data_IF_261331534908
#
_entry.id   IF_261331534908
#
_cell.length_a   1.000
_cell.length_b   1.000
_cell.length_c   1.000
_cell.angle_alpha   90.00
_cell.angle_beta   90.00
_cell.angle_gamma   90.00
#
_symmetry.space_group_name_H-M   'P 1'
#
loop_
_entity.id
_entity.type
_entity.pdbx_description
1 polymer ?
#
# COMPACT_ATOMS: atom_id res chain seq x y z
N UNK A 1 -15.49 5.59 29.28
CA UNK A 1 -14.63 5.42 28.79
C UNK A 1 -15.23 6.29 27.12
N UNK A 2 -14.42 7.67 26.81
CA UNK A 2 -15.18 8.05 25.42
C UNK A 2 -14.61 7.83 24.45
N UNK A 3 -15.19 7.52 23.69
CA UNK A 3 -14.46 7.17 22.17
C UNK A 3 -13.78 8.78 21.46
N UNK A 4 -12.39 9.50 21.45
CA UNK A 4 -12.19 10.72 20.80
C UNK A 4 -11.86 10.20 19.46
N UNK A 5 -13.37 10.21 18.73
CA UNK A 5 -13.56 10.02 17.17
C UNK A 5 -12.50 10.65 16.60
N UNK A 6 -12.08 12.00 16.98
CA UNK A 6 -11.19 12.95 15.73
C UNK A 6 -9.70 12.32 15.80
N UNK A 7 -8.98 11.70 17.15
CA UNK A 7 -7.89 10.69 17.06
C UNK A 7 -8.20 9.40 16.24
N UNK A 8 -9.18 8.62 16.66
CA UNK A 8 -9.38 7.12 15.96
C UNK A 8 -9.59 7.87 14.42
N UNK A 9 -9.93 8.66 13.31
CA UNK A 9 -9.87 8.19 12.00
C UNK A 9 -8.68 9.26 11.92
N UNK A 10 -7.94 10.34 12.72
CA UNK A 10 -6.55 10.82 12.24
C UNK A 10 -5.77 9.75 12.02
N UNK A 11 -5.39 8.59 13.45
CA UNK A 11 -4.73 7.27 13.18
C UNK A 11 -4.90 6.45 12.14
N UNK A 12 -6.10 6.18 11.39
CA UNK A 12 -6.62 5.22 10.29
C UNK A 12 -6.03 5.82 9.05
N UNK A 13 -6.56 7.65 8.64
CA UNK A 13 -6.38 8.25 7.62
C UNK A 13 -4.87 8.95 7.11
N UNK A 14 -4.05 8.95 8.27
CA UNK A 14 -2.67 9.27 7.88
C UNK A 14 -1.53 8.22 7.18
N UNK A 15 -1.93 6.99 7.60
CA UNK A 15 -1.06 6.04 6.67
C UNK A 15 -1.74 5.51 5.86
N UNK A 16 -3.12 5.85 5.22
CA UNK A 16 -4.11 5.46 4.12
C UNK A 16 -3.50 6.31 3.05
N UNK A 17 -3.37 7.65 3.68
CA UNK A 17 -2.92 8.42 2.76
C UNK A 17 -1.59 8.76 1.88
N UNK A 18 -0.23 8.20 2.94
CA UNK A 18 0.90 7.43 3.11
C UNK A 18 1.12 6.01 1.78
N UNK A 19 -0.14 5.35 2.30
CA UNK A 19 -0.14 4.40 1.25
C UNK A 19 -0.66 4.66 -0.16
N UNK A 20 -1.48 5.59 -0.30
CA UNK A 20 -2.17 5.98 -1.52
C UNK A 20 -0.46 6.37 -2.41
N UNK A 21 -0.16 7.77 -2.00
CA UNK A 21 0.96 8.87 -2.58
C UNK A 21 1.98 7.62 -3.03
N UNK A 22 2.73 6.78 -1.71
CA UNK A 22 3.70 5.61 -2.29
C UNK A 22 3.30 4.69 -3.04
N UNK A 23 1.93 4.35 -3.14
CA UNK A 23 1.46 3.57 -4.16
C UNK A 23 1.53 4.08 -5.36
N UNK A 24 1.16 5.19 -5.63
CA UNK A 24 1.12 5.70 -6.95
C UNK A 24 2.98 6.23 -7.63
N UNK A 25 3.79 6.08 -6.76
CA UNK A 25 5.44 6.49 -7.13
C UNK A 25 5.41 4.95 -7.66
N UNK A 26 5.68 3.90 -6.42
CA UNK A 26 5.65 2.49 -6.52
C UNK A 26 4.94 1.97 -7.87
N UNK A 27 3.70 1.89 -8.17
CA UNK A 27 3.29 1.72 -9.12
C UNK A 27 3.73 1.92 -10.56
N UNK A 28 4.57 2.86 -10.55
CA UNK A 28 5.59 3.53 -11.63
C UNK A 28 6.81 2.64 -12.02
N UNK A 29 7.31 1.88 -11.02
CA UNK A 29 8.23 1.19 -10.32
C UNK A 29 8.21 -0.17 -11.07
N UNK A 30 7.01 -0.70 -10.86
CA UNK A 30 6.42 -2.46 -11.15
C UNK A 30 6.68 -2.10 -12.61
N UNK A 31 6.58 -1.69 -13.20
CA UNK A 31 6.87 -1.60 -14.84
C UNK A 31 7.50 -1.24 -15.26
N UNK A 32 9.36 -1.12 -14.57
CA UNK A 32 10.18 -0.64 -15.61
C UNK A 32 11.46 -1.49 -14.91
N UNK A 33 11.83 -1.59 -13.25
CA UNK A 33 12.80 -2.35 -13.05
C UNK A 33 12.18 -4.06 -12.28
N UNK A 34 11.15 -3.52 -11.62
CA UNK A 34 10.71 -4.50 -10.88
C UNK A 34 9.95 -6.04 -11.50
N UNK A 35 9.33 -5.43 -12.70
CA UNK A 35 8.96 -6.72 -13.17
C UNK A 35 9.96 -7.61 -13.91
N UNK A 36 11.10 -7.38 -14.46
CA UNK A 36 12.17 -7.74 -14.69
C UNK A 36 13.34 -8.62 -13.78
N UNK A 37 12.93 -8.45 -12.55
CA UNK A 37 13.42 -9.48 -11.43
C UNK A 37 12.94 -11.12 -11.63
N UNK A 38 13.67 -11.86 -11.41
CA UNK A 38 13.47 -13.23 -10.96
C UNK A 38 13.00 -13.20 -9.48
N UNK A 39 11.85 -14.16 -9.59
CA UNK A 39 10.40 -13.63 -8.84
C UNK A 39 10.20 -15.09 -8.13
N UNK A 40 10.12 -15.46 -6.71
CA UNK A 40 9.92 -16.65 -6.37
C UNK A 40 8.23 -17.84 -7.21
N UNK A 41 8.36 -18.65 -7.59
CA UNK A 41 6.76 -19.12 -7.68
C UNK A 41 5.84 -19.09 -6.93
N UNK A 42 5.95 -18.72 -5.89
CA UNK A 42 4.77 -18.51 -4.57
C UNK A 42 5.09 -16.67 -4.56
N UNK A 43 5.34 -16.32 -5.29
CA UNK A 43 5.13 -14.71 -5.35
C UNK A 43 3.64 -14.04 -5.70
N UNK A 44 3.12 -13.38 -4.89
CA UNK A 44 1.46 -12.88 -5.48
C UNK A 44 1.66 -12.11 -6.55
N UNK A 45 0.50 -12.01 -7.67
CA UNK A 45 0.03 -10.77 -8.25
C UNK A 45 0.25 -9.29 -7.83
N UNK A 46 0.68 -8.47 -8.33
CA UNK A 46 1.51 -6.96 -7.71
C UNK A 46 0.12 -6.49 -7.41
N UNK A 47 -1.54 -6.59 -7.87
CA UNK A 47 -2.43 -5.70 -8.27
C UNK A 47 -3.19 -6.30 -6.24
N UNK A 48 -2.41 -7.46 -6.12
CA UNK A 48 -3.33 -7.92 -4.66
C UNK A 48 -2.70 -7.25 -3.20
N UNK A 49 -1.43 -6.44 -3.63
CA UNK A 49 -0.61 -5.52 -2.48
C UNK A 49 -1.22 -4.34 -2.52
N UNK A 50 -1.83 -4.04 -3.15
CA UNK A 50 -3.04 -2.69 -2.68
C UNK A 50 -4.11 -3.12 -1.39
N UNK A 51 -5.27 -3.88 -1.78
CA UNK A 51 -5.69 -4.68 -1.06
C UNK A 51 -5.08 -4.88 0.68
N UNK A 52 -3.87 -5.17 0.74
CA UNK A 52 -3.54 -6.09 1.25
C UNK A 52 -2.98 -4.89 3.01
N UNK A 53 -2.46 -3.60 2.22
CA UNK A 53 -2.19 -2.46 2.64
C UNK A 53 -2.77 -1.36 3.13
N UNK A 54 -4.74 -1.80 2.92
CA UNK A 54 -5.70 -1.02 2.97
C UNK A 54 -7.11 -1.53 4.15
#
# INVERSE_FOLDING_TARGET
>A
MDMNWISFFGWILLPQVGGVLGGVVAAKQIKTWYDKLLKPAWHPPNAIFGPVWT
#
